data_IF_045330556577
#
_entry.id   IF_045330556577
#
_cell.length_a   1.000
_cell.length_b   1.000
_cell.length_c   1.000
_cell.angle_alpha   90.00
_cell.angle_beta   90.00
_cell.angle_gamma   90.00
#
_symmetry.space_group_name_H-M   'P 1'
#
loop_
_entity.id
_entity.type
_entity.pdbx_description
1 polymer ?
#
# COMPACT_ATOMS: atom_id res chain seq x y z
N UNK A 1 4.57 -12.50 6.66
CA UNK A 1 4.22 -11.43 7.00
C UNK A 1 2.97 -11.08 6.05
N UNK A 2 1.84 -11.24 7.27
CA UNK A 2 0.72 -10.62 6.09
C UNK A 2 -0.26 -9.64 6.05
N UNK A 3 -0.58 -9.41 5.10
CA UNK A 3 -1.30 -7.67 4.83
C UNK A 3 -2.82 -8.22 4.82
N UNK A 4 -3.44 -7.43 5.88
CA UNK A 4 -5.37 -7.83 5.71
C UNK A 4 -5.46 -6.18 5.70
N UNK A 5 -6.56 -6.06 4.85
CA UNK A 5 -7.45 -4.61 4.45
C UNK A 5 -8.40 -4.50 5.44
N UNK A 6 -8.60 -3.33 6.25
CA UNK A 6 -8.98 -3.42 7.04
C UNK A 6 -10.22 -2.20 6.32
N UNK A 7 -9.93 -0.94 5.74
CA UNK A 7 -10.27 -0.30 5.04
C UNK A 7 -9.89 0.27 4.20
N UNK A 8 -10.51 1.21 2.85
CA UNK A 8 -10.39 1.61 1.62
C UNK A 8 -10.56 0.84 0.77
N UNK A 9 -10.02 1.35 -0.39
CA UNK A 9 -9.86 0.70 -1.59
C UNK A 9 -9.27 -0.82 -1.53
N UNK A 10 -9.83 -1.48 -2.40
CA UNK A 10 -9.75 -3.09 -2.92
C UNK A 10 -8.05 -2.71 -2.91
N UNK A 11 -6.89 -3.66 -2.61
CA UNK A 11 -5.57 -3.90 -2.66
C UNK A 11 -5.74 -5.33 -3.52
N UNK A 12 -4.69 -5.12 -4.87
CA UNK A 12 -4.55 -6.31 -5.39
C UNK A 12 -3.35 -7.33 -4.37
N UNK A 13 -3.18 -8.46 -4.98
CA UNK A 13 -2.12 -9.09 -4.39
C UNK A 13 -0.70 -8.33 -4.19
N UNK A 14 -0.47 -8.36 -5.74
CA UNK A 14 0.60 -7.26 -5.95
C UNK A 14 0.85 -5.99 -4.98
N UNK A 15 0.27 -5.29 -4.63
CA UNK A 15 -0.12 -3.74 -3.92
C UNK A 15 0.39 -5.03 -2.00
N UNK A 16 -0.66 -5.59 -1.75
CA UNK A 16 -0.43 -6.10 -0.33
C UNK A 16 0.95 -6.78 -0.28
N UNK A 17 1.45 -7.32 -1.09
CA UNK A 17 2.99 -7.74 -1.21
C UNK A 17 4.46 -6.81 -1.11
N UNK A 18 4.37 -5.68 -1.89
CA UNK A 18 5.16 -4.52 -1.84
C UNK A 18 4.53 -3.68 -0.45
N UNK A 19 3.45 -3.37 -0.16
CA UNK A 19 3.06 -2.97 1.55
C UNK A 19 3.72 -3.69 2.41
N UNK A 20 3.84 -4.96 2.40
CA UNK A 20 4.56 -5.70 3.05
C UNK A 20 5.88 -5.36 3.39
N UNK A 21 6.59 -5.83 2.65
CA UNK A 21 7.88 -5.28 1.71
C UNK A 21 8.54 -3.44 2.40
N UNK A 22 7.92 -3.04 2.21
CA UNK A 22 7.79 -1.50 2.53
C UNK A 22 7.81 -1.80 4.56
N UNK A 23 6.57 -2.03 4.93
CA UNK A 23 6.65 -2.37 6.08
C UNK A 23 7.90 -2.99 7.26
N UNK A 24 7.92 -3.96 6.17
CA UNK A 24 8.89 -5.34 7.02
C UNK A 24 10.32 -4.86 6.99
N UNK A 25 10.54 -3.65 5.76
CA UNK A 25 12.00 -2.81 5.80
C UNK A 25 12.38 -1.62 6.96
N UNK A 26 11.27 -1.13 7.89
CA UNK A 26 10.82 0.18 8.35
C UNK A 26 10.70 1.00 7.31
N UNK A 27 10.33 1.10 6.15
CA UNK A 27 10.52 2.00 5.42
C UNK A 27 9.17 2.78 5.76
N UNK A 28 9.01 4.32 4.85
CA UNK A 28 7.98 4.91 4.66
C UNK A 28 7.03 5.08 3.91
N UNK A 29 8.07 4.85 2.35
CA UNK A 29 7.16 4.56 1.05
C UNK A 29 8.34 3.74 -0.16
N UNK A 30 7.93 3.62 -0.95
CA UNK A 30 8.81 2.72 -2.18
C UNK A 30 7.78 3.16 -3.10
N UNK A 31 8.45 2.19 -4.45
CA UNK A 31 7.75 2.35 -5.55
C UNK A 31 8.27 0.99 -6.43
N UNK A 32 7.05 0.71 -7.63
CA UNK A 32 7.46 -0.35 -8.40
C UNK A 32 6.60 -0.11 -9.39
N UNK A 33 7.21 0.29 -10.59
CA UNK A 33 7.58 0.30 -11.85
C UNK A 33 7.07 1.90 -12.12
N UNK A 34 5.21 2.00 -12.43
CA UNK A 34 4.65 2.99 -12.34
C UNK A 34 3.83 3.60 -10.92
N UNK A 35 3.90 2.38 -9.99
CA UNK A 35 3.03 2.91 -8.99
C UNK A 35 4.07 3.17 -7.78
N UNK A 36 3.88 4.91 -7.29
CA UNK A 36 4.22 4.56 -5.91
C UNK A 36 3.01 4.43 -4.53
N UNK A 37 3.91 3.72 -3.26
CA UNK A 37 3.43 3.95 -2.32
C UNK A 37 3.98 4.36 -1.02
N UNK A 38 3.43 4.34 -0.21
CA UNK A 38 3.87 5.08 1.17
C UNK A 38 2.83 4.42 2.14
N UNK A 39 2.93 4.50 3.55
CA UNK A 39 2.54 3.89 4.48
C UNK A 39 2.99 4.61 5.77
N UNK A 40 2.25 4.95 6.32
CA UNK A 40 2.38 5.56 7.77
C UNK A 40 1.51 4.49 8.97
N UNK A 41 2.10 4.66 10.22
CA UNK A 41 1.69 3.67 11.42
C UNK A 41 0.56 4.95 11.71
N UNK A 42 -0.03 4.07 12.43
CA UNK A 42 -1.16 4.57 13.17
C UNK A 42 -0.85 4.49 14.79
N UNK A 43 -1.44 6.00 15.36
CA UNK A 43 -1.02 6.27 16.59
C UNK A 43 -2.03 5.10 17.64
N UNK A 44 -1.15 4.82 18.37
CA UNK A 44 -1.98 3.30 19.31
C UNK A 44 -2.11 2.36 18.53
N UNK A 45 -1.88 2.23 17.96
CA UNK A 45 -2.28 0.28 17.03
C UNK A 45 -1.20 0.05 16.13
N UNK A 46 -0.14 -0.57 17.02
CA UNK A 46 0.97 -1.28 16.35
C UNK A 46 1.15 -1.99 15.30
N UNK A 47 0.02 -2.41 15.00
CA UNK A 47 -0.07 -2.95 13.72
C UNK A 47 -1.05 -2.78 12.67
N UNK A 48 -1.10 -1.63 12.92
CA UNK A 48 -2.05 -0.64 11.95
C UNK A 48 -1.31 0.15 11.13
N UNK A 49 -1.44 0.39 10.02
CA UNK A 49 -1.19 1.37 8.93
C UNK A 49 -1.56 1.98 7.89
N UNK A 50 -1.91 3.56 7.78
CA UNK A 50 -2.00 4.10 6.84
C UNK A 50 -1.27 3.72 5.23
N UNK A 51 -2.44 3.16 4.49
CA UNK A 51 -1.56 3.05 3.07
C UNK A 51 -2.34 4.10 2.13
N UNK A 52 -0.96 4.67 1.17
CA UNK A 52 -1.25 5.30 0.32
C UNK A 52 -0.53 4.62 -1.44
N UNK A 53 -1.48 4.40 -2.26
CA UNK A 53 -0.83 4.12 -3.53
C UNK A 53 -1.02 5.13 -5.06
N UNK A 54 -0.45 5.31 -5.45
CA UNK A 54 -0.08 6.22 -6.75
C UNK A 54 0.09 5.80 -7.94
N UNK A 55 -0.70 5.50 -8.97
CA UNK A 55 -0.50 4.86 -10.20
C UNK A 55 -0.46 5.75 -11.32
N UNK A 56 0.53 6.58 -12.35
CA UNK A 56 0.17 6.83 -13.11
C UNK A 56 0.21 5.99 -14.23
N UNK A 57 -1.21 6.65 -15.27
CA UNK A 57 -1.25 5.44 -16.25
C UNK A 57 -1.76 6.48 -17.18
N UNK A 58 -2.39 6.15 -18.55
CA UNK A 58 -3.07 7.06 -19.62
C UNK A 58 -4.31 6.37 -20.07
N UNK A 59 -5.31 6.85 -19.82
CA UNK A 59 -6.84 6.43 -20.43
C UNK A 59 -6.65 6.21 -21.72
N UNK A 60 -7.70 5.52 -22.14
CA UNK A 60 -8.32 5.51 -23.74
C UNK A 60 -8.06 6.32 -24.78
N UNK A 61 -7.93 7.61 -24.18
CA UNK A 61 -7.82 8.71 -25.31
C UNK A 61 -6.27 9.04 -25.20
N UNK A 62 -5.00 8.44 -24.58
CA UNK A 62 -3.65 8.72 -24.35
C UNK A 62 -3.49 9.72 -23.50
N UNK A 63 -4.56 10.20 -22.76
CA UNK A 63 -4.29 11.73 -21.61
C UNK A 63 -3.69 10.67 -20.19
N UNK A 64 -2.81 11.74 -19.68
CA UNK A 64 -1.99 10.83 -18.29
C UNK A 64 -3.22 11.17 -17.14
N UNK A 65 -3.19 10.22 -16.96
CA UNK A 65 -4.28 10.02 -15.49
C UNK A 65 -3.55 9.26 -13.95
N UNK A 66 -3.87 10.09 -13.10
CA UNK A 66 -3.00 9.66 -11.54
C UNK A 66 -4.52 8.65 -11.22
N UNK A 67 -4.14 7.36 -11.20
CA UNK A 67 -4.96 6.44 -10.30
C UNK A 67 -4.46 6.65 -8.77
N UNK A 68 -5.49 6.33 -7.69
CA UNK A 68 -4.82 6.05 -6.45
C UNK A 68 -5.91 5.34 -5.33
N UNK A 69 -5.14 5.33 -4.71
CA UNK A 69 -6.18 4.39 -3.65
C UNK A 69 -5.18 4.70 -1.98
N UNK A 70 -6.19 4.89 -1.24
CA UNK A 70 -6.25 4.57 -0.01
C UNK A 70 -7.01 4.55 1.16
N UNK A 71 -6.08 3.84 2.77
CA UNK A 71 -7.18 2.58 3.18
C UNK A 71 -5.84 2.65 4.54
N UNK A 72 -6.48 1.37 5.58
CA UNK A 72 -5.44 1.14 6.27
C UNK A 72 -5.38 -0.36 6.23
N UNK A 73 -4.54 -0.46 6.15
CA UNK A 73 -4.34 -2.25 6.74
C UNK A 73 -3.77 -2.68 7.86
N UNK A 74 -3.57 -3.54 8.78
CA UNK A 74 -3.19 -4.03 9.58
C UNK A 74 -1.84 -5.23 8.86
N UNK A 75 -1.11 -5.45 9.45
CA UNK A 75 0.29 -6.42 9.13
C UNK A 75 0.78 -6.85 10.61
N UNK A 76 0.52 -8.35 10.12
CA UNK A 76 0.74 -8.88 11.09
C UNK A 76 1.91 -9.67 10.61
N UNK A 77 2.69 -10.43 11.94
CA UNK A 77 4.18 -11.47 11.89
C UNK A 77 3.36 -12.54 11.39
N UNK A 78 3.81 -13.10 10.80
CA UNK A 78 3.78 -14.69 10.62
C UNK A 78 4.13 -15.72 11.90
N UNK A 79 3.41 -16.16 12.41
CA UNK A 79 3.77 -17.13 13.64
C UNK A 79 4.49 -18.02 13.26
N UNK A 80 6.14 -18.21 13.42
CA UNK A 80 7.01 -19.00 12.79
C UNK A 80 7.14 -20.76 13.44
#
# INVERSE_FOLDING_TARGET
>A
MTVRLIEGLHLTATNKRHLAEIIGKGWTEGHSGRIAYSVAPIEGEPHRFRYHWRKRERDDFDRPVTREGRGIIECRGDPG
#
